data_IF_345036187526
#
_entry.id   IF_345036187526
#
_cell.length_a   1.000
_cell.length_b   1.000
_cell.length_c   1.000
_cell.angle_alpha   90.00
_cell.angle_beta   90.00
_cell.angle_gamma   90.00
#
_symmetry.space_group_name_H-M   'P 1'
#
loop_
_entity.id
_entity.type
_entity.pdbx_description
1 polymer ?
#
# COMPACT_ATOMS: atom_id res chain seq x y z
N UNK A 1 -19.32 -40.05 18.62
CA UNK A 1 -20.18 -39.14 17.91
C UNK A 1 -19.27 -38.24 17.01
N UNK A 2 -19.35 -38.43 15.57
CA UNK A 2 -18.69 -37.42 14.67
C UNK A 2 -19.73 -35.73 14.83
N UNK A 3 -19.01 -34.95 14.77
CA UNK A 3 -19.20 -33.69 15.22
C UNK A 3 -19.44 -33.01 13.73
N UNK A 4 -20.62 -32.66 13.31
CA UNK A 4 -20.82 -32.19 11.87
C UNK A 4 -20.29 -30.48 12.37
N UNK A 5 -19.23 -30.37 11.58
CA UNK A 5 -18.64 -29.08 11.57
C UNK A 5 -19.92 -28.50 10.71
N UNK A 6 -20.84 -27.46 10.85
CA UNK A 6 -21.78 -26.75 10.34
C UNK A 6 -20.93 -25.55 9.70
N UNK A 7 -20.50 -25.69 8.51
CA UNK A 7 -19.86 -23.85 8.18
C UNK A 7 -21.41 -23.12 7.35
N UNK A 8 -21.29 -21.71 8.43
CA UNK A 8 -22.22 -21.04 7.88
C UNK A 8 -22.38 -20.37 6.06
N UNK A 9 -23.44 -20.19 5.55
CA UNK A 9 -23.66 -20.10 4.42
C UNK A 9 -23.13 -18.78 4.03
N UNK A 10 -22.36 -18.31 4.66
CA UNK A 10 -22.03 -16.92 4.60
C UNK A 10 -20.63 -16.75 4.65
N UNK A 11 -19.87 -17.98 5.34
CA UNK A 11 -18.43 -17.96 5.58
C UNK A 11 -17.31 -17.48 4.66
N UNK A 12 -17.81 -17.98 3.26
CA UNK A 12 -17.03 -17.43 2.15
C UNK A 12 -17.43 -15.74 2.14
N UNK A 13 -18.90 -15.10 1.96
CA UNK A 13 -19.02 -13.67 2.21
C UNK A 13 -18.41 -13.11 2.97
N UNK A 14 -18.35 -13.59 4.17
CA UNK A 14 -17.58 -12.99 5.26
C UNK A 14 -16.21 -12.42 5.71
N UNK A 15 -15.50 -13.65 4.92
CA UNK A 15 -14.17 -13.64 4.37
C UNK A 15 -14.06 -12.93 3.10
N UNK A 16 -14.35 -12.53 2.70
CA UNK A 16 -14.20 -11.78 1.23
C UNK A 16 -14.18 -10.32 1.64
N UNK A 17 -15.21 -10.02 2.30
CA UNK A 17 -15.59 -8.93 3.02
C UNK A 17 -14.10 -7.95 3.86
N UNK A 18 -14.12 -8.91 4.55
CA UNK A 18 -12.66 -9.04 5.80
C UNK A 18 -11.67 -8.86 4.79
N UNK A 19 -11.18 -9.30 3.49
CA UNK A 19 -10.04 -9.09 2.63
C UNK A 19 -10.26 -7.86 1.57
N UNK A 20 -11.54 -7.05 1.64
CA UNK A 20 -11.96 -6.33 1.01
C UNK A 20 -11.31 -4.88 1.65
N UNK A 21 -12.17 -5.37 3.41
CA UNK A 21 -11.72 -4.47 4.28
C UNK A 21 -9.99 -4.18 4.57
N UNK A 22 -8.94 -4.69 3.96
CA UNK A 22 -7.65 -4.64 4.51
C UNK A 22 -7.17 -3.50 3.47
N UNK A 23 -6.32 -2.57 4.49
CA UNK A 23 -5.70 -1.48 3.77
C UNK A 23 -4.26 -1.97 4.39
N UNK A 24 -3.30 -1.97 2.63
CA UNK A 24 -2.17 -1.91 2.82
C UNK A 24 -1.50 -0.45 2.93
N UNK A 25 -0.37 -0.75 3.85
CA UNK A 25 0.35 0.87 4.00
C UNK A 25 1.85 0.39 3.21
N UNK A 26 2.31 1.30 2.62
CA UNK A 26 3.51 1.32 2.46
C UNK A 26 4.24 2.85 3.35
N UNK A 27 5.71 2.39 3.81
CA UNK A 27 6.96 3.46 3.69
C UNK A 27 8.39 3.35 2.63
N UNK A 28 8.08 4.77 2.46
CA UNK A 28 9.08 5.13 1.15
C UNK A 28 9.90 5.76 1.87
N UNK A 29 11.19 5.89 1.64
CA UNK A 29 12.46 6.59 2.32
C UNK A 29 13.02 6.92 1.29
N UNK A 30 13.24 8.63 0.96
CA UNK A 30 14.74 9.01 0.32
C UNK A 30 15.63 8.46 0.28
N UNK A 31 15.90 8.57 -0.70
CA UNK A 31 17.60 8.34 -1.45
C UNK A 31 18.69 8.86 -0.55
N UNK A 32 18.46 9.34 0.10
CA UNK A 32 19.93 10.26 0.70
C UNK A 32 19.75 10.30 2.38
N UNK A 33 21.26 9.32 3.03
CA UNK A 33 20.97 8.92 4.43
C UNK A 33 20.35 9.85 5.38
N UNK A 34 20.95 11.34 5.16
CA UNK A 34 20.35 12.71 5.72
C UNK A 34 19.35 13.01 5.62
N UNK A 35 18.18 12.63 4.76
CA UNK A 35 16.80 13.46 5.63
C UNK A 35 16.66 14.20 4.05
N UNK A 36 17.36 14.61 3.19
CA UNK A 36 16.76 15.47 2.01
C UNK A 36 15.40 14.92 1.30
N UNK A 37 14.84 15.81 0.87
CA UNK A 37 13.13 15.62 0.75
C UNK A 37 13.00 14.92 -0.61
N UNK A 38 11.53 14.36 -1.20
CA UNK A 38 11.71 14.14 -2.20
C UNK A 38 11.61 14.81 -3.10
N UNK A 39 12.24 14.60 -4.16
CA UNK A 39 12.48 15.56 -5.39
C UNK A 39 11.09 15.80 -5.72
N UNK A 40 10.93 17.08 -6.42
CA UNK A 40 9.22 17.56 -6.64
C UNK A 40 8.97 16.52 -7.57
N UNK A 41 9.43 16.52 -8.57
CA UNK A 41 9.66 15.41 -10.00
C UNK A 41 9.01 14.04 -9.76
N UNK A 42 9.29 13.24 -8.38
CA UNK A 42 8.94 12.42 -8.11
C UNK A 42 7.48 12.17 -7.53
N UNK A 43 7.49 13.61 -6.32
CA UNK A 43 6.20 13.53 -5.84
C UNK A 43 5.22 13.50 -6.36
N UNK A 44 5.28 14.70 -7.86
CA UNK A 44 4.64 14.79 -8.67
C UNK A 44 3.99 13.29 -8.98
N UNK A 45 5.17 12.40 -9.38
CA UNK A 45 4.69 11.30 -10.33
C UNK A 45 4.20 10.55 -9.66
N UNK A 46 4.22 10.14 -8.09
CA UNK A 46 4.26 9.14 -7.22
C UNK A 46 2.05 9.71 -6.94
N UNK A 47 2.32 11.04 -6.45
CA UNK A 47 1.00 11.31 -6.17
C UNK A 47 0.04 11.78 -6.99
N UNK A 48 0.05 12.22 -8.30
CA UNK A 48 -1.18 12.59 -9.38
C UNK A 48 -1.35 11.34 -10.19
N UNK A 49 -0.32 10.32 -10.22
CA UNK A 49 -0.44 9.05 -11.08
C UNK A 49 -1.57 8.22 -10.19
N UNK A 50 -1.44 8.50 -8.66
CA UNK A 50 -1.90 7.64 -7.87
C UNK A 50 -2.99 7.80 -7.02
N UNK A 51 -3.33 9.31 -6.87
CA UNK A 51 -4.22 10.03 -6.30
C UNK A 51 -5.98 8.98 -6.34
N UNK A 52 -6.02 8.40 -7.48
CA UNK A 52 -7.20 8.10 -7.88
C UNK A 52 -8.00 6.73 -6.79
N UNK A 53 -6.71 6.15 -6.31
CA UNK A 53 -6.71 5.07 -6.07
C UNK A 53 -5.83 4.50 -4.38
N UNK A 54 -4.94 5.45 -4.16
CA UNK A 54 -4.45 5.90 -3.53
C UNK A 54 -4.10 6.99 -2.20
N UNK A 55 -3.90 6.80 -1.01
CA UNK A 55 -3.84 7.86 0.19
C UNK A 55 -2.47 8.05 0.46
N UNK A 56 -1.88 9.00 -0.23
CA UNK A 56 -0.59 9.66 -0.19
C UNK A 56 -0.28 10.84 0.83
N UNK A 57 0.37 10.66 1.90
CA UNK A 57 0.76 11.16 3.24
C UNK A 57 2.28 11.38 3.05
N UNK A 58 3.12 12.65 3.24
CA UNK A 58 4.08 13.38 3.96
C UNK A 58 4.16 13.12 5.67
N UNK A 59 4.97 12.21 6.44
CA UNK A 59 5.54 12.00 7.46
C UNK A 59 6.49 11.97 7.66
N UNK A 60 7.15 13.00 8.58
CA UNK A 60 8.77 13.06 9.21
C UNK A 60 9.62 12.75 7.90
N UNK A 61 9.35 13.24 6.71
CA UNK A 61 10.01 13.38 5.40
C UNK A 61 9.94 12.05 4.52
N UNK A 62 9.05 10.87 5.31
CA UNK A 62 8.97 10.01 4.84
C UNK A 62 7.38 9.91 3.43
N UNK A 63 7.35 9.05 2.54
CA UNK A 63 6.19 9.07 2.33
C UNK A 63 5.77 7.28 2.44
N UNK A 64 4.23 8.08 3.06
CA UNK A 64 3.43 6.80 3.40
C UNK A 64 2.11 6.70 2.37
N UNK A 65 2.57 5.48 2.00
CA UNK A 65 0.84 5.16 0.67
C UNK A 65 0.30 4.08 1.45
N UNK A 66 -0.94 4.32 1.50
CA UNK A 66 -2.20 3.72 1.67
C UNK A 66 -2.88 2.90 0.35
N UNK A 67 -3.39 2.12 0.65
CA UNK A 67 -4.70 1.50 -0.34
C UNK A 67 -5.09 0.33 0.16
N UNK A 68 -6.17 -0.06 -1.13
CA UNK A 68 -7.21 -0.79 -0.56
C UNK A 68 -6.76 -2.25 -1.34
N UNK A 69 -6.08 -1.78 -3.00
CA UNK A 69 -6.01 -2.51 -4.04
C UNK A 69 -4.29 -3.01 -4.04
N UNK A 70 -3.90 -4.49 -4.13
CA UNK A 70 -2.92 -5.13 -3.62
C UNK A 70 -2.14 -5.09 -4.76
N UNK A 71 -2.52 -5.00 -5.87
CA UNK A 71 -2.17 -5.26 -7.58
C UNK A 71 -1.72 -3.95 -7.61
N UNK A 72 -2.20 -2.74 -7.35
CA UNK A 72 -1.73 -1.31 -7.79
C UNK A 72 -0.39 -1.00 -7.04
N UNK A 73 -1.09 -1.41 -5.54
CA UNK A 73 0.18 -1.18 -4.40
C UNK A 73 1.68 -2.31 -4.91
N UNK A 74 1.13 -3.51 -5.01
CA UNK A 74 2.62 -4.21 -5.38
C UNK A 74 3.37 -3.58 -6.96
N UNK A 75 2.64 -3.11 -8.24
CA UNK A 75 2.98 -2.44 -8.97
C UNK A 75 3.85 -1.15 -9.07
N UNK A 76 3.16 -0.15 -7.84
CA UNK A 76 3.76 0.82 -7.42
C UNK A 76 5.11 0.91 -6.37
N UNK A 77 5.03 -0.35 -5.77
CA UNK A 77 6.44 -0.66 -5.21
C UNK A 77 7.80 -1.25 -5.71
N UNK A 78 7.09 -2.06 -7.10
CA UNK A 78 8.36 -2.29 -8.01
C UNK A 78 8.38 -0.93 -8.99
N UNK A 79 8.00 -0.39 -9.18
CA UNK A 79 8.30 1.14 -9.92
C UNK A 79 8.88 2.39 -8.52
N UNK A 80 8.69 2.26 -7.09
CA UNK A 80 9.46 3.20 -6.43
C UNK A 80 10.75 2.67 -6.27
N UNK A 81 11.28 1.01 -6.23
CA UNK A 81 12.21 0.60 -5.95
C UNK A 81 12.89 0.57 -7.46
N UNK A 82 12.25 -0.14 -9.03
CA UNK A 82 12.97 0.97 -9.79
C UNK A 82 13.82 1.73 -10.01
N UNK A 83 13.10 3.46 -9.69
CA UNK A 83 13.56 4.61 -9.26
C UNK A 83 14.89 4.51 -8.15
N UNK A 84 15.13 3.74 -7.22
CA UNK A 84 16.05 3.65 -6.51
C UNK A 84 15.69 4.39 -5.22
N UNK A 85 14.34 4.02 -4.83
CA UNK A 85 13.98 4.07 -3.37
C UNK A 85 13.88 3.11 -2.67
N UNK A 86 14.24 3.27 -1.40
CA UNK A 86 13.94 2.22 -0.33
C UNK A 86 12.34 2.09 0.31
N UNK A 87 11.45 1.07 0.04
CA UNK A 87 10.06 1.35 0.70
C UNK A 87 9.90 -0.42 2.21
N UNK A 88 9.11 0.14 2.82
CA UNK A 88 8.98 -0.94 4.23
C UNK A 88 7.51 -0.80 4.06
N UNK A 89 7.20 -2.09 4.23
CA UNK A 89 5.49 -2.35 4.42
C UNK A 89 5.32 -2.47 5.90
#
# INVERSE_FOLDING_TARGET
>A
MTEKVIFAKDLVTSWLNKIKEKEYSITVHPKEENGFQFPERFLRSVTDSNKEWSEISQVEGKLVIKSKDPIKMASLIIQIEGMGYSVEE
#
